data_IF_171838218794
#
_entry.id   IF_171838218794
#
_cell.length_a   1.000
_cell.length_b   1.000
_cell.length_c   1.000
_cell.angle_alpha   90.00
_cell.angle_beta   90.00
_cell.angle_gamma   90.00
#
_symmetry.space_group_name_H-M   'P 1'
#
loop_
_entity.id
_entity.type
_entity.pdbx_description
1 polymer ?
#
# COMPACT_ATOMS: atom_id res chain seq x y z
N UNK A 1 -15.68 -0.19 -0.40
CA UNK A 1 -15.22 -1.32 -1.67
C UNK A 1 -15.48 -2.46 -0.61
N UNK A 2 -15.16 -4.08 -1.44
CA UNK A 2 -15.70 -5.20 -1.36
C UNK A 2 -14.15 -5.55 -0.47
N UNK A 3 -13.78 -5.75 0.71
CA UNK A 3 -12.77 -6.42 1.47
C UNK A 3 -12.62 -7.93 1.34
N UNK A 4 -11.39 -8.22 0.38
CA UNK A 4 -11.44 -9.75 1.01
C UNK A 4 -9.98 -10.03 1.00
N UNK A 5 -9.82 -10.87 1.69
CA UNK A 5 -8.66 -11.53 2.31
C UNK A 5 -8.13 -12.98 1.26
N UNK A 6 -7.06 -13.03 0.73
CA UNK A 6 -6.98 -14.33 -0.08
C UNK A 6 -5.35 -14.97 1.08
N UNK A 7 -5.40 -16.26 1.31
CA UNK A 7 -4.12 -17.11 1.88
C UNK A 7 -3.52 -17.22 1.17
N UNK A 8 -3.48 -17.74 -0.69
CA UNK A 8 -2.44 -18.35 -1.32
C UNK A 8 -1.83 -17.50 -2.04
N UNK A 9 -0.70 -17.16 -2.51
CA UNK A 9 0.03 -16.20 -3.64
C UNK A 9 -0.57 -16.27 -4.93
N UNK A 10 -0.98 -17.27 -5.21
CA UNK A 10 -1.82 -17.55 -6.72
C UNK A 10 -3.14 -16.77 -6.80
N UNK A 11 -3.04 -16.10 -8.35
CA UNK A 11 -4.32 -15.48 -8.94
C UNK A 11 -5.62 -16.09 -8.61
N UNK A 12 -6.54 -15.01 -8.05
CA UNK A 12 -8.11 -16.33 -7.63
C UNK A 12 -9.21 -15.45 -8.14
N UNK A 13 -10.32 -15.97 -8.88
CA UNK A 13 -11.51 -15.83 -9.66
C UNK A 13 -12.17 -15.85 -8.22
N UNK A 14 -13.37 -14.58 -8.31
CA UNK A 14 -14.66 -15.00 -7.25
C UNK A 14 -15.74 -14.40 -8.23
N UNK A 15 -16.72 -14.96 -7.95
CA UNK A 15 -17.81 -14.83 -8.84
C UNK A 15 -19.26 -14.14 -8.42
N UNK A 16 -19.82 -13.89 -8.81
CA UNK A 16 -20.77 -13.45 -8.70
C UNK A 16 -22.25 -13.99 -9.07
N UNK A 17 -23.75 -14.81 -8.98
CA UNK A 17 -24.63 -15.28 -10.12
C UNK A 17 -25.92 -14.61 -9.48
N UNK A 18 -26.67 -14.24 -9.96
CA UNK A 18 -28.20 -13.55 -9.74
C UNK A 18 -29.14 -13.36 -10.58
N UNK A 19 -30.05 -13.87 -10.57
CA UNK A 19 -31.20 -13.75 -11.53
C UNK A 19 -31.97 -12.77 -11.14
N UNK A 20 -32.30 -12.45 -9.59
CA UNK A 20 -33.66 -12.13 -9.07
C UNK A 20 -33.62 -10.43 -8.67
N UNK A 21 -34.37 -9.74 -9.12
CA UNK A 21 -34.36 -8.02 -8.13
C UNK A 21 -34.06 -8.07 -6.46
N UNK A 22 -32.82 -6.92 -6.54
CA UNK A 22 -33.04 -7.14 -5.39
C UNK A 22 -31.64 -6.71 -4.94
N UNK A 23 -31.02 -6.07 -3.26
CA UNK A 23 -29.61 -5.35 -3.46
C UNK A 23 -28.57 -7.11 -3.49
N UNK A 24 -27.41 -6.88 -4.26
CA UNK A 24 -26.23 -8.03 -4.55
C UNK A 24 -25.08 -7.48 -3.55
N UNK A 25 -24.93 -8.19 -2.43
CA UNK A 25 -24.01 -8.07 -1.12
C UNK A 25 -22.68 -8.36 -1.39
N UNK A 26 -21.77 -8.83 -0.62
CA UNK A 26 -20.86 -9.07 -0.35
C UNK A 26 -20.94 -10.72 -0.20
N UNK A 27 -22.18 -10.96 0.82
CA UNK A 27 -22.50 -12.24 0.98
C UNK A 27 -22.79 -13.06 -0.23
N UNK A 28 -23.57 -12.26 -1.17
CA UNK A 28 -24.12 -13.47 -2.46
C UNK A 28 -22.28 -13.64 -3.28
N UNK A 29 -21.36 -13.73 -3.21
CA UNK A 29 -19.73 -13.64 -3.86
C UNK A 29 -19.83 -15.32 -3.37
N UNK A 30 -19.40 -15.90 -4.71
CA UNK A 30 -19.00 -17.30 -4.95
C UNK A 30 -17.70 -17.10 -4.85
N UNK A 31 -16.68 -18.40 -3.83
CA UNK A 31 -15.49 -18.17 -3.74
C UNK A 31 -15.20 -19.42 -3.11
N UNK A 32 -14.10 -19.69 -3.38
CA UNK A 32 -13.50 -20.87 -2.39
C UNK A 32 -12.93 -20.82 -1.09
N UNK A 33 -12.02 -21.65 -0.80
CA UNK A 33 -11.70 -22.03 0.79
C UNK A 33 -10.26 -21.08 0.89
N UNK A 34 -10.19 -20.75 -0.23
CA UNK A 34 -8.69 -19.86 -0.34
C UNK A 34 -8.91 -18.22 -0.01
N UNK A 35 -9.86 -17.83 -0.29
CA UNK A 35 -10.36 -16.61 -0.40
C UNK A 35 -11.22 -16.13 0.69
N UNK A 36 -11.30 -15.42 1.38
CA UNK A 36 -12.70 -14.71 2.50
C UNK A 36 -12.76 -13.49 2.14
N UNK A 37 -14.59 -13.42 2.12
CA UNK A 37 -14.69 -12.08 1.98
C UNK A 37 -15.16 -11.60 3.48
N UNK A 38 -14.44 -10.15 4.12
CA UNK A 38 -14.60 -9.71 5.23
C UNK A 38 -15.98 -9.19 5.24
N UNK A 39 -16.35 -8.49 4.25
CA UNK A 39 -17.53 -7.51 4.85
C UNK A 39 -18.62 -7.81 3.85
N UNK A 40 -19.37 -9.01 4.27
CA UNK A 40 -20.38 -9.48 3.84
C UNK A 40 -21.65 -9.10 3.55
N UNK A 41 -21.81 -7.57 4.71
CA UNK A 41 -22.67 -6.54 4.42
C UNK A 41 -22.89 -5.18 3.19
N UNK A 42 -21.63 -5.55 2.68
CA UNK A 42 -21.39 -4.71 1.91
C UNK A 42 -22.24 -4.50 0.29
N UNK A 43 -23.02 -3.75 0.37
CA UNK A 43 -23.88 -3.72 -1.18
C UNK A 43 -22.73 -3.43 -2.36
N UNK A 44 -22.50 -4.53 -3.42
CA UNK A 44 -22.06 -3.79 -4.53
C UNK A 44 -22.88 -3.70 -5.81
N UNK A 45 -24.04 -3.63 -5.92
CA UNK A 45 -25.34 -3.42 -6.65
C UNK A 45 -26.73 -3.62 -6.24
N UNK A 46 -27.69 -3.12 -7.25
CA UNK A 46 -28.94 -3.48 -7.18
C UNK A 46 -29.39 -4.08 -8.20
N UNK A 47 -30.13 -5.15 -8.44
CA UNK A 47 -30.76 -5.45 -9.99
C UNK A 47 -32.40 -4.98 -9.55
N UNK A 48 -32.57 -4.27 -10.69
CA UNK A 48 -33.83 -3.34 -10.93
C UNK A 48 -34.74 -4.55 -11.34
N UNK A 49 -35.02 -5.55 -12.21
CA UNK A 49 -35.53 -6.50 -12.84
C UNK A 49 -34.96 -7.86 -12.65
N UNK A 50 -35.78 -9.07 -12.57
CA UNK A 50 -35.12 -10.21 -12.69
C UNK A 50 -34.99 -10.47 -14.30
N UNK A 51 -33.35 -10.09 -14.13
CA UNK A 51 -32.66 -10.44 -15.23
C UNK A 51 -31.43 -11.63 -14.96
N UNK A 52 -30.68 -12.43 -15.54
CA UNK A 52 -29.65 -12.95 -15.36
C UNK A 52 -28.41 -12.17 -15.36
N UNK A 53 -27.58 -11.86 -14.00
CA UNK A 53 -26.19 -11.32 -13.87
C UNK A 53 -25.54 -12.22 -13.33
N UNK A 54 -24.17 -12.12 -14.15
CA UNK A 54 -22.75 -12.79 -13.87
C UNK A 54 -21.66 -11.83 -13.63
N UNK A 55 -20.77 -11.65 -13.01
CA UNK A 55 -19.73 -11.01 -12.47
C UNK A 55 -18.87 -12.04 -12.24
N UNK A 56 -17.53 -11.33 -12.62
CA UNK A 56 -16.27 -12.41 -12.55
C UNK A 56 -14.94 -11.18 -11.94
N UNK A 57 -14.22 -11.52 -10.82
CA UNK A 57 -13.90 -10.49 -10.38
C UNK A 57 -12.37 -11.10 -10.16
N UNK A 58 -11.09 -10.38 -10.17
CA UNK A 58 -9.56 -11.05 -9.87
C UNK A 58 -9.28 -10.50 -8.90
N UNK A 59 -8.75 -11.69 -7.87
CA UNK A 59 -7.98 -11.25 -6.67
C UNK A 59 -7.10 -11.66 -6.53
N UNK A 60 -5.46 -10.49 -5.98
CA UNK A 60 -4.79 -10.72 -6.43
C UNK A 60 -4.00 -10.64 -4.77
N UNK A 61 -2.62 -10.63 -4.73
CA UNK A 61 -1.97 -10.31 -3.72
C UNK A 61 -0.97 -8.77 -4.42
N UNK A 62 -0.92 -7.71 -3.39
CA UNK A 62 0.05 -7.05 -4.02
C UNK A 62 0.40 -5.77 -2.87
N UNK A 63 0.61 -4.76 -3.01
CA UNK A 63 1.05 -4.39 -1.77
C UNK A 63 0.93 -2.12 -1.96
N UNK A 64 0.32 -1.88 -1.48
CA UNK A 64 -0.15 -0.28 -1.06
C UNK A 64 -0.87 -0.17 -2.40
N UNK A 65 -1.17 0.97 -3.24
CA UNK A 65 -1.58 0.95 -4.21
C UNK A 65 -1.57 0.94 -5.05
N UNK A 66 -2.49 0.26 -6.56
CA UNK A 66 -1.28 -0.09 -7.87
C UNK A 66 -2.91 0.76 -8.80
N UNK A 67 -3.06 1.60 -9.47
CA UNK A 67 -4.29 2.25 -10.66
C UNK A 67 -4.57 1.18 -11.21
N UNK A 68 -6.08 1.62 -12.02
CA UNK A 68 -5.75 0.84 -12.97
C UNK A 68 -4.97 0.75 -14.09
N UNK A 69 -4.68 1.83 -14.51
CA UNK A 69 -3.66 2.56 -15.90
C UNK A 69 -2.52 1.35 -15.52
N UNK A 70 -2.22 0.94 -14.38
CA UNK A 70 -0.88 -0.01 -14.36
C UNK A 70 -0.73 -1.17 -14.35
N UNK A 71 -1.93 -1.71 -14.48
CA UNK A 71 -2.54 -3.12 -14.75
C UNK A 71 -2.42 -3.52 -15.87
N UNK A 72 -1.64 -2.53 -16.90
CA UNK A 72 -2.22 -2.61 -18.32
C UNK A 72 -0.74 -3.57 -19.42
N UNK A 73 0.25 -4.68 -17.99
CA UNK A 73 0.62 -5.44 -18.95
C UNK A 73 1.06 -6.55 -18.96
N UNK A 74 -0.13 -7.34 -18.89
CA UNK A 74 -1.06 -8.39 -19.90
C UNK A 74 -1.73 -7.95 -20.56
N UNK A 75 -1.86 -8.61 -21.42
CA UNK A 75 -2.99 -8.78 -22.81
C UNK A 75 -4.49 -9.06 -21.96
N UNK A 76 -4.74 -8.01 -21.05
CA UNK A 76 -6.24 -8.36 -21.07
C UNK A 76 -7.46 -8.99 -22.21
N UNK A 77 -7.96 -10.08 -22.02
CA UNK A 77 -9.33 -10.42 -22.54
C UNK A 77 -10.32 -9.46 -23.07
N UNK A 78 -10.65 -9.52 -23.97
CA UNK A 78 -11.92 -8.70 -24.57
C UNK A 78 -12.82 -8.47 -23.53
N UNK A 79 -13.04 -7.98 -22.92
CA UNK A 79 -14.70 -7.80 -21.73
C UNK A 79 -13.27 -7.73 -20.15
N UNK A 80 -12.69 -7.54 -19.81
CA UNK A 80 -11.61 -7.11 -18.95
C UNK A 80 -11.85 -5.79 -18.36
N UNK A 81 -12.21 -5.23 -17.31
CA UNK A 81 -12.40 -3.76 -17.09
C UNK A 81 -11.36 -3.89 -15.70
N UNK A 82 -10.14 -3.21 -15.75
CA UNK A 82 -9.15 -2.56 -14.91
C UNK A 82 -9.88 -1.64 -13.87
N UNK A 83 -9.61 -2.24 -12.46
CA UNK A 83 -9.92 -1.00 -11.77
C UNK A 83 -8.27 -0.96 -10.63
N UNK A 84 -8.72 0.10 -9.83
CA UNK A 84 -7.89 0.52 -8.73
C UNK A 84 -7.95 -0.45 -7.95
N UNK A 85 -6.58 -1.31 -7.52
CA UNK A 85 -6.51 -2.20 -6.72
C UNK A 85 -5.57 -1.54 -5.44
N UNK A 86 -6.53 -1.36 -3.97
CA UNK A 86 -6.05 -1.25 -2.86
C UNK A 86 -5.90 -2.40 -2.01
N UNK A 87 -4.65 -2.94 -2.22
CA UNK A 87 -3.61 -3.63 -1.55
C UNK A 87 -3.74 -3.34 0.11
N UNK A 88 -3.68 -2.12 0.65
CA UNK A 88 -3.55 -1.46 1.83
C UNK A 88 -4.12 -2.17 3.01
N UNK A 89 -4.35 -3.12 3.76
CA UNK A 89 -5.39 -2.89 4.72
C UNK A 89 -5.90 -1.93 5.87
N UNK A 90 -4.20 -1.30 5.87
CA UNK A 90 -4.39 0.11 6.61
C UNK A 90 -4.99 1.12 5.66
N UNK A 91 -6.03 1.99 6.16
CA UNK A 91 -6.85 3.20 5.13
C UNK A 91 -6.63 4.78 5.69
N UNK A 92 -6.35 4.57 7.36
CA UNK A 92 -5.82 5.88 8.03
C UNK A 92 -5.08 5.28 9.52
N UNK A 93 -3.96 6.57 9.15
CA UNK A 93 -2.80 6.49 10.00
C UNK A 93 -2.86 7.91 10.71
N UNK A 94 -2.92 8.17 12.12
CA UNK A 94 -2.79 9.33 12.28
C UNK A 94 -1.76 9.51 13.89
N UNK A 95 -1.11 10.34 14.09
CA UNK A 95 0.35 10.50 15.29
C UNK A 95 -0.02 11.51 15.87
N UNK A 96 0.69 12.04 16.78
CA UNK A 96 0.37 12.90 17.83
C UNK A 96 1.74 12.71 18.41
N UNK A 97 2.38 13.61 19.06
CA UNK A 97 3.97 13.29 20.06
C UNK A 97 3.72 14.73 21.01
N UNK A 98 3.55 14.58 22.22
CA UNK A 98 3.73 15.61 23.06
C UNK A 98 4.93 15.24 24.43
N UNK A 99 5.35 16.17 24.76
CA UNK A 99 6.41 16.62 26.34
C UNK A 99 5.63 15.79 27.08
N UNK A 100 6.26 14.73 27.35
CA UNK A 100 6.03 13.73 28.96
C UNK A 100 7.03 13.69 29.83
N UNK A 101 6.31 14.12 30.75
CA UNK A 101 7.37 14.59 32.46
C UNK A 101 6.87 12.43 32.91
N UNK A 102 8.00 12.44 33.16
CA UNK A 102 8.69 11.18 33.34
C UNK A 102 9.22 11.47 35.28
N UNK A 103 8.40 11.47 36.17
CA UNK A 103 8.92 11.53 37.61
C UNK A 103 9.34 12.98 37.67
N UNK A 104 11.01 13.44 38.18
CA UNK A 104 11.15 14.64 37.81
C UNK A 104 11.77 15.07 36.82
N UNK A 105 11.69 14.03 35.78
CA UNK A 105 12.18 14.20 34.20
C UNK A 105 11.51 14.77 33.50
N UNK A 106 11.24 16.02 32.47
CA UNK A 106 10.52 16.54 31.28
C UNK A 106 11.00 16.54 29.81
N UNK A 107 11.73 15.46 29.82
CA UNK A 107 12.52 15.48 28.44
C UNK A 107 12.38 14.38 27.93
N UNK A 108 11.06 13.44 28.20
CA UNK A 108 10.90 12.47 27.26
C UNK A 108 9.37 12.87 26.35
N UNK A 109 9.39 11.81 25.24
CA UNK A 109 7.99 12.21 24.12
C UNK A 109 6.89 11.10 24.66
N UNK A 110 5.81 11.58 24.39
CA UNK A 110 5.25 10.55 24.59
C UNK A 110 4.50 10.70 22.80
N UNK A 111 4.37 9.32 22.70
CA UNK A 111 3.86 9.36 20.99
C UNK A 111 2.21 8.50 20.99
N UNK A 112 1.57 9.63 20.53
CA UNK A 112 -0.02 8.66 20.30
C UNK A 112 -0.07 8.36 18.79
N UNK A 113 -0.19 7.04 18.41
CA UNK A 113 -0.78 6.46 17.37
C UNK A 113 -2.26 6.21 17.41
N UNK A 114 -3.04 6.37 16.10
CA UNK A 114 -4.48 6.26 16.20
C UNK A 114 -4.20 5.22 14.31
N UNK A 115 -5.07 4.01 14.25
CA UNK A 115 -4.38 3.33 13.55
C UNK A 115 -6.43 3.05 12.76
N UNK A 116 -6.67 2.76 11.51
CA UNK A 116 -7.63 2.51 11.37
C UNK A 116 -7.65 1.33 10.16
N UNK A 117 -8.15 0.42 10.24
CA UNK A 117 -8.24 -0.59 9.41
C UNK A 117 -9.67 -0.99 9.01
N UNK A 118 -9.18 -1.87 7.52
CA UNK A 118 -10.81 -2.09 7.27
C UNK A 118 -11.28 -3.61 7.43
N UNK A 119 -10.53 -3.73 8.69
CA UNK A 119 -10.86 -4.98 9.24
C UNK A 119 -10.00 -6.61 8.83
N UNK A 120 -9.48 -6.44 7.52
CA UNK A 120 -8.61 -7.46 7.13
C UNK A 120 -7.56 -7.91 8.03
N UNK A 121 -7.27 -7.31 8.80
CA UNK A 121 -6.02 -7.11 9.60
C UNK A 121 -6.61 -6.31 10.78
N UNK A 122 -6.17 -6.86 12.18
CA UNK A 122 -6.33 -5.91 13.18
C UNK A 122 -5.17 -4.90 13.38
N UNK A 123 -5.62 -3.42 13.80
CA UNK A 123 -4.90 -2.16 14.08
C UNK A 123 -3.60 -2.63 14.56
N UNK A 124 -3.32 -3.78 15.87
CA UNK A 124 -1.99 -3.50 16.45
C UNK A 124 -1.55 -4.77 15.36
N UNK A 125 -1.83 -6.07 14.87
CA UNK A 125 -1.09 -6.65 14.07
C UNK A 125 -0.38 -5.57 12.83
N UNK A 126 -1.29 -4.87 12.31
CA UNK A 126 -0.63 -3.98 11.62
C UNK A 126 0.49 -3.68 12.34
N UNK A 127 0.24 -2.76 13.10
CA UNK A 127 1.49 -2.56 13.50
C UNK A 127 2.96 -2.90 14.17
N UNK A 128 1.92 -4.82 14.64
CA UNK A 128 3.46 -5.88 14.71
C UNK A 128 4.24 -5.75 13.34
N UNK A 129 3.23 -5.67 12.49
CA UNK A 129 4.34 -6.23 10.97
C UNK A 129 4.92 -5.12 10.39
N UNK A 130 4.51 -3.74 10.83
CA UNK A 130 5.34 -2.75 10.32
C UNK A 130 6.44 -2.44 10.81
N UNK A 131 6.18 -2.86 12.18
CA UNK A 131 7.43 -3.07 13.31
C UNK A 131 8.63 -4.03 12.46
N UNK A 132 8.09 -5.37 12.16
CA UNK A 132 8.76 -6.81 11.52
C UNK A 132 9.26 -5.81 10.40
N UNK A 133 9.05 -5.37 9.34
CA UNK A 133 9.58 -4.94 8.31
C UNK A 133 10.47 -3.67 8.13
N UNK A 134 10.01 -2.72 9.59
CA UNK A 134 11.19 -1.83 9.49
C UNK A 134 12.46 -2.02 10.25
N UNK A 135 12.17 -2.93 11.48
CA UNK A 135 13.86 -3.83 11.20
C UNK A 135 14.50 -4.25 10.25
N UNK A 136 13.54 -4.86 9.74
CA UNK A 136 14.18 -5.87 8.37
C UNK A 136 14.90 -5.02 7.66
N UNK A 137 14.38 -3.84 7.30
CA UNK A 137 15.14 -2.92 6.46
C UNK A 137 16.32 -1.96 6.98
N UNK A 138 16.46 -1.98 8.41
CA UNK A 138 17.84 -1.58 9.40
C UNK A 138 18.50 -2.74 9.37
N UNK A 139 18.36 -4.00 9.41
CA UNK A 139 19.57 -4.76 9.18
C UNK A 139 20.68 -4.64 8.59
N UNK A 140 20.28 -4.55 7.23
CA UNK A 140 21.98 -4.53 6.81
C UNK A 140 22.70 -3.08 7.21
N UNK A 141 22.36 -1.90 7.55
CA UNK A 141 23.01 -0.72 8.16
C UNK A 141 23.69 -1.41 9.95
N UNK A 142 22.91 -2.38 10.61
CA UNK A 142 23.30 -2.83 11.97
C UNK A 142 24.54 -3.72 11.72
N UNK A 143 24.99 -4.00 10.39
CA UNK A 143 25.90 -5.23 10.30
C UNK A 143 27.13 -4.53 9.65
N UNK A 144 27.24 -3.41 9.33
CA UNK A 144 28.10 -2.84 8.80
C UNK A 144 29.30 -1.94 10.38
N UNK A 145 30.37 -3.00 10.02
CA UNK A 145 31.09 -2.20 10.95
C UNK A 145 31.88 -1.15 11.35
N UNK A 146 32.38 -0.60 10.13
CA UNK A 146 33.16 0.33 9.64
C UNK A 146 31.71 1.04 8.76
N UNK A 147 32.06 2.58 8.70
CA UNK A 147 31.75 3.59 7.42
C UNK A 147 32.76 2.67 6.08
N UNK A 148 31.83 2.49 5.13
CA UNK A 148 32.10 2.36 3.96
C UNK A 148 32.84 3.39 3.40
N UNK A 149 34.23 3.38 2.61
CA UNK A 149 35.01 4.16 1.87
C UNK A 149 33.78 5.56 1.44
N UNK A 150 34.96 6.82 1.89
CA UNK A 150 33.52 8.48 1.32
C UNK A 150 33.89 7.85 -0.43
N UNK A 151 32.69 7.52 -0.60
CA UNK A 151 31.83 8.22 -1.93
C UNK A 151 32.33 8.88 -2.39
N UNK A 152 33.37 9.49 -2.74
CA UNK A 152 33.58 11.24 -3.60
C UNK A 152 32.61 10.70 -4.79
N UNK A 153 31.49 11.80 -4.87
CA UNK A 153 30.67 11.76 -6.16
C UNK A 153 31.83 12.43 -7.03
N UNK A 154 31.95 12.40 -8.32
CA UNK A 154 32.92 12.98 -9.37
C UNK A 154 31.97 14.02 -9.18
N UNK A 155 33.11 15.28 -8.68
CA UNK A 155 33.46 16.35 -9.41
C UNK A 155 32.63 16.56 -10.61
N UNK A 156 31.22 17.33 -10.87
CA UNK A 156 30.54 17.01 -11.58
C UNK A 156 31.06 18.57 -12.74
N UNK A 157 32.49 18.53 -13.49
CA UNK A 157 33.90 18.98 -13.88
C UNK A 157 33.26 20.21 -14.07
N UNK A 158 32.27 21.29 -13.76
CA UNK A 158 32.48 22.27 -14.03
C UNK A 158 33.42 23.40 -14.78
N UNK A 159 33.26 22.60 -16.09
CA UNK A 159 34.17 23.11 -17.24
C UNK A 159 34.37 25.09 -17.38
N UNK A 160 33.19 25.94 -16.45
CA UNK A 160 33.19 27.04 -16.47
C UNK A 160 33.99 28.22 -15.56
N UNK A 161 34.62 27.20 -14.57
CA UNK A 161 35.20 28.22 -13.75
C UNK A 161 36.74 28.76 -14.42
N UNK A 162 37.41 27.72 -15.17
CA UNK A 162 38.44 28.71 -15.40
C UNK A 162 38.72 29.89 -16.75
N UNK A 163 37.66 30.04 -16.84
CA UNK A 163 37.08 30.92 -17.90
C UNK A 163 36.84 32.62 -17.01
N UNK A 164 36.28 31.90 -16.26
CA UNK A 164 35.86 33.08 -15.05
C UNK A 164 36.68 33.58 -14.59
N UNK A 165 38.04 32.86 -14.23
CA UNK A 165 39.00 33.11 -12.98
C UNK A 165 39.90 33.87 -13.88
N UNK A 166 40.31 33.43 -15.30
CA UNK A 166 40.92 34.09 -16.49
C UNK A 166 40.45 35.37 -16.45
N UNK A 167 39.28 36.14 -16.66
CA UNK A 167 38.34 37.18 -16.37
C UNK A 167 38.57 37.97 -15.64
N UNK A 168 39.05 37.29 -14.46
CA UNK A 168 38.89 38.46 -13.13
C UNK A 168 40.06 38.89 -12.84
N UNK A 169 41.12 38.06 -13.56
CA UNK A 169 42.69 38.41 -12.84
C UNK A 169 43.29 39.25 -14.19
N UNK A 170 42.25 40.26 -15.35
CA UNK A 170 42.60 40.95 -16.21
C UNK A 170 42.21 42.62 -15.05
N UNK A 171 43.42 42.73 -14.90
CA UNK A 171 43.77 44.01 -14.22
C UNK A 171 44.08 45.29 -15.43
N UNK A 172 43.33 46.36 -15.52
CA UNK A 172 43.24 47.49 -16.56
C UNK A 172 44.29 47.80 -16.59
#
# INVERSE_FOLDING_TARGET
>A
SLVVRKATEETRVITIEKSTAGPVTGADVHTDADVEVINKDHTILTLTEDVPFFMEMVVENGRGYVPASEHSDTEHEIGVIPIDAVYSPVTRVRYDVEDARVGQKTNYDKLTLEIWTNGSVSPEMALVESAKILRKHLNPFVQYQELGSHVHAPDRGDGRDNVLEAKLNMQL
#
